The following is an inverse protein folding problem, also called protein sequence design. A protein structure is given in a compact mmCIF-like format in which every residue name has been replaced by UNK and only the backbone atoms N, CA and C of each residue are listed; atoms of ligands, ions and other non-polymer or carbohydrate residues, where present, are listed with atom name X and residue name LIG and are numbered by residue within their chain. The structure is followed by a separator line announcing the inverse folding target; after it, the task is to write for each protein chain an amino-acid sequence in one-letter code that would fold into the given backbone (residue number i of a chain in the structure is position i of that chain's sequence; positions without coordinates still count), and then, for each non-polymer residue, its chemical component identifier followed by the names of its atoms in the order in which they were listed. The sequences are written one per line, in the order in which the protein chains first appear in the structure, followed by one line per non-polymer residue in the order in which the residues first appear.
data_IF_266286127733
#
_entry.id   IF_266286127733
#
_cell.length_a   1.000
_cell.length_b   1.000
_cell.length_c   1.000
_cell.angle_alpha   90.00
_cell.angle_beta   90.00
_cell.angle_gamma   90.00
#
_symmetry.space_group_name_H-M   'P 1'
#
loop_
_entity.id
_entity.type
_entity.pdbx_description
1 polymer ?
#
# COMPACT_ATOMS: atom_id res chain seq x y z
N UNK A 1 8.20 5.33 8.46
CA UNK A 1 7.37 3.83 8.38
C UNK A 1 7.65 2.63 9.33
N UNK A 2 6.70 2.13 10.26
CA UNK A 2 7.31 0.50 10.94
C UNK A 2 6.82 -0.49 10.00
N UNK A 3 8.11 -1.30 9.43
CA UNK A 3 7.67 -2.56 8.52
C UNK A 3 7.97 -3.62 9.67
N UNK A 4 7.52 -4.50 9.78
CA UNK A 4 7.46 -6.07 10.39
C UNK A 4 8.02 -6.97 9.67
N UNK A 5 9.20 -7.61 9.52
CA UNK A 5 9.46 -8.55 8.31
C UNK A 5 10.24 -9.66 8.77
N UNK A 6 9.99 -11.36 8.31
CA UNK A 6 10.29 -12.37 9.07
C UNK A 6 12.04 -12.03 8.91
N UNK A 7 12.54 -12.77 9.81
CA UNK A 7 13.87 -12.37 10.25
C UNK A 7 14.94 -13.06 9.10
N UNK A 8 14.27 -14.43 8.84
CA UNK A 8 14.80 -14.91 7.78
C UNK A 8 14.80 -14.02 6.70
N UNK A 9 13.73 -12.96 5.77
CA UNK A 9 13.87 -12.28 4.63
C UNK A 9 14.38 -10.72 4.76
N UNK A 10 14.83 -10.82 6.38
CA UNK A 10 15.58 -9.67 6.16
C UNK A 10 16.69 -8.43 5.37
N UNK A 11 17.66 -9.88 5.49
CA UNK A 11 18.24 -9.40 4.14
C UNK A 11 18.44 -9.35 2.93
N UNK A 12 17.35 -9.95 2.29
CA UNK A 12 16.70 -10.04 0.76
C UNK A 12 16.00 -8.59 1.04
N UNK A 13 14.94 -7.92 1.80
CA UNK A 13 14.07 -7.04 1.76
C UNK A 13 15.21 -5.75 1.57
N UNK A 14 16.24 -5.85 2.73
CA UNK A 14 17.36 -4.64 2.75
C UNK A 14 18.21 -4.40 1.23
N UNK A 15 18.38 -5.57 0.46
CA UNK A 15 18.90 -5.86 -0.58
C UNK A 15 18.59 -4.88 -1.89
N UNK A 16 17.11 -5.45 -1.38
CA UNK A 16 15.80 -4.51 -2.57
C UNK A 16 15.67 -3.40 -2.72
N UNK A 17 15.72 -2.68 -1.09
CA UNK A 17 15.24 -1.45 -1.28
C UNK A 17 16.53 -0.67 -1.44
N UNK A 18 17.87 -1.23 -1.35
CA UNK A 18 19.20 -0.24 -2.21
C UNK A 18 19.08 -0.54 -3.88
N UNK A 19 18.40 -1.15 -4.35
CA UNK A 19 18.31 -1.18 -5.79
C UNK A 19 17.35 -0.17 -6.10
N UNK A 20 16.22 -0.07 -5.66
CA UNK A 20 15.08 0.96 -5.79
C UNK A 20 15.38 2.78 -5.08
N UNK A 21 16.27 2.70 -4.03
CA UNK A 21 16.25 3.80 -3.25
C UNK A 21 17.78 3.87 -2.82
N UNK A 22 18.12 4.96 -3.15
CA UNK A 22 19.96 5.64 -2.41
C UNK A 22 19.56 5.80 -1.18
N UNK A 23 20.42 5.01 -0.38
CA UNK A 23 20.36 4.74 1.22
C UNK A 23 20.93 5.50 1.84
N UNK A 24 20.69 7.08 1.91
CA UNK A 24 21.50 8.10 3.10
C UNK A 24 22.36 7.53 4.09
N UNK A 25 21.31 6.55 4.96
CA UNK A 25 22.12 5.99 6.50
C UNK A 25 21.22 4.85 6.65
N UNK A 26 21.96 3.79 7.47
CA UNK A 26 21.85 2.42 7.74
C UNK A 26 22.10 2.07 8.85
N UNK A 27 21.40 1.76 10.04
CA UNK A 27 21.99 1.32 11.16
C UNK A 27 21.15 0.06 11.63
N UNK A 28 22.19 -1.09 11.49
CA UNK A 28 21.14 -2.38 12.25
C UNK A 28 21.83 -2.53 13.78
N UNK A 29 20.80 -3.34 14.14
CA UNK A 29 21.09 -3.97 15.39
C UNK A 29 20.54 -4.93 15.50
N UNK A 30 21.40 -5.98 16.69
CA UNK A 30 20.55 -7.52 16.42
C UNK A 30 20.60 -7.70 17.82
N UNK A 31 19.83 -7.90 18.96
CA UNK A 31 20.03 -8.66 20.33
C UNK A 31 19.39 -9.96 20.37
N UNK A 32 20.34 -10.81 20.76
CA UNK A 32 19.94 -11.79 21.11
C UNK A 32 19.23 -12.29 23.14
N UNK A 33 17.80 -12.47 22.55
CA UNK A 33 16.71 -12.64 23.75
C UNK A 33 16.80 -14.27 23.88
N UNK A 34 17.68 -15.20 23.51
CA UNK A 34 17.41 -16.41 23.70
C UNK A 34 17.34 -16.98 25.21
N UNK A 35 18.60 -16.10 25.87
CA UNK A 35 18.62 -16.49 27.47
C UNK A 35 17.31 -15.85 28.38
N UNK A 36 16.70 -14.84 27.73
CA UNK A 36 15.48 -14.39 28.29
C UNK A 36 14.24 -14.95 28.70
N UNK A 37 14.26 -15.57 26.80
CA UNK A 37 12.90 -16.20 26.56
C UNK A 37 12.99 -17.41 27.30
N UNK A 38 14.41 -18.51 27.38
CA UNK A 38 14.35 -19.76 28.27
C UNK A 38 13.92 -19.12 30.14
N UNK A 39 14.58 -18.30 30.70
CA UNK A 39 14.50 -17.77 31.77
C UNK A 39 12.67 -17.66 31.85
N UNK A 40 12.21 -16.90 30.89
CA UNK A 40 10.88 -16.81 31.05
C UNK A 40 9.82 -17.70 30.99
N UNK A 41 10.17 -18.78 29.64
CA UNK A 41 9.53 -19.63 29.78
C UNK A 41 9.81 -21.04 30.89
N UNK A 42 10.97 -20.59 31.29
CA UNK A 42 11.34 -21.85 32.88
C UNK A 42 10.17 -21.18 33.92
N UNK A 43 10.28 -19.96 34.03
CA UNK A 43 9.42 -18.80 35.27
C UNK A 43 8.14 -19.18 34.85
N UNK A 44 7.60 -19.19 33.95
CA UNK A 44 5.57 -19.86 33.18
C UNK A 44 5.26 -20.79 33.86
N UNK A 45 6.38 -22.27 33.69
CA UNK A 45 6.48 -23.06 33.83
C UNK A 45 5.78 -23.64 35.51
N UNK A 46 7.06 -23.00 36.46
CA UNK A 46 7.31 -22.96 37.85
C UNK A 46 5.93 -22.22 38.28
N UNK A 47 5.23 -21.41 37.80
CA UNK A 47 4.12 -20.56 38.37
C UNK A 47 2.96 -21.34 37.82
N UNK A 48 2.93 -21.95 36.80
CA UNK A 48 1.87 -22.97 36.67
C UNK A 48 1.88 -24.26 37.79
N UNK A 49 3.20 -24.85 38.26
CA UNK A 49 3.35 -25.72 38.80
C UNK A 49 2.38 -25.60 40.45
N UNK A 50 3.12 -24.34 40.51
CA UNK A 50 2.58 -23.70 42.13
C UNK A 50 1.05 -23.77 42.09
N UNK A 51 0.51 -22.86 40.86
CA UNK A 51 -0.91 -22.91 40.95
C UNK A 51 -1.86 -23.74 40.98
N UNK A 52 -0.59 -25.23 40.11
CA UNK A 52 -1.73 -26.48 40.15
C UNK A 52 -1.86 -27.13 41.78
N UNK A 53 -0.28 -26.46 42.54
CA UNK A 53 -0.36 -27.17 43.46
C UNK A 53 -1.25 -26.53 44.87
N UNK A 54 -1.38 -25.28 44.31
CA UNK A 54 -2.89 -24.07 45.47
C UNK A 54 -3.76 -24.61 45.18
N UNK A 55 -4.61 -25.12 43.78
CA UNK A 55 -5.64 -25.60 43.01
C UNK A 55 -6.22 -27.23 43.84
N UNK A 56 -5.01 -27.89 44.00
CA UNK A 56 -4.94 -29.14 44.93
C UNK A 56 -5.63 -29.26 46.02
N UNK A 57 -4.41 -28.32 46.87
CA UNK A 57 -4.91 -28.02 48.14
C UNK A 57 -6.36 -27.88 48.27
N UNK A 58 -6.86 -26.35 47.46
CA UNK A 58 -8.04 -26.14 47.31
C UNK A 58 -9.05 -27.34 47.35
N UNK A 59 -8.85 -28.36 46.26
CA UNK A 59 -9.73 -29.58 46.16
C UNK A 59 -9.89 -30.34 47.53
N UNK A 60 -8.40 -30.71 48.09
CA UNK A 60 -8.62 -31.96 48.96
C UNK A 60 -8.96 -31.07 50.62
N UNK A 61 -9.05 -29.47 50.54
CA UNK A 61 -9.86 -29.48 51.59
C UNK A 61 -11.02 -29.48 52.12
N UNK A 62 -11.65 -30.01 53.51
CA UNK A 62 -12.60 -29.04 54.34
C UNK A 62 -12.41 -28.48 55.19
N UNK A 63 -11.67 -26.97 54.92
CA UNK A 63 -11.11 -26.03 55.45
C UNK A 63 -11.89 -25.11 55.74
N UNK A 64 -12.14 -23.91 56.73
CA UNK A 64 -13.02 -22.72 57.24
C UNK A 64 -12.40 -21.93 56.16
N UNK A 65 -13.85 -21.60 55.89
CA UNK A 65 -14.10 -20.11 54.75
C UNK A 65 -12.74 -19.23 54.70
N UNK A 66 -12.33 -18.97 55.54
CA UNK A 66 -11.12 -17.91 55.87
C UNK A 66 -9.94 -18.29 55.46
N UNK A 67 -9.83 -19.77 55.06
CA UNK A 67 -8.72 -20.28 54.90
C UNK A 67 -8.83 -20.85 52.80
N UNK A 68 -10.06 -20.84 52.68
CA UNK A 68 -10.57 -20.76 51.34
C UNK A 68 -9.82 -19.46 50.53
N UNK A 69 -10.91 -18.47 51.15
CA UNK A 69 -10.75 -17.24 50.82
C UNK A 69 -9.30 -16.87 50.73
N UNK A 70 -8.28 -17.01 51.34
CA UNK A 70 -6.93 -16.95 51.44
C UNK A 70 -6.19 -17.93 49.98
N UNK A 71 -6.27 -18.85 50.19
CA UNK A 71 -5.83 -19.82 48.99
C UNK A 71 -6.64 -18.83 47.46
N UNK A 72 -7.92 -18.85 47.63
CA UNK A 72 -8.41 -18.35 46.21
C UNK A 72 -7.49 -17.04 45.90
N UNK A 73 -7.64 -15.84 47.00
CA UNK A 73 -6.05 -14.47 46.20
C UNK A 73 -4.72 -14.85 45.85
N UNK A 74 -4.30 -16.20 46.46
CA UNK A 74 -2.95 -16.35 45.86
C UNK A 74 -3.26 -17.41 45.01
N UNK A 75 -4.35 -17.95 44.46
CA UNK A 75 -4.36 -18.55 43.46
C UNK A 75 -4.28 -17.71 42.40
N UNK A 76 -5.29 -16.32 42.51
CA UNK A 76 -5.25 -14.99 41.27
C UNK A 76 -4.35 -14.17 41.58
N UNK A 77 -3.47 -14.32 42.60
CA UNK A 77 -2.10 -13.44 42.39
C UNK A 77 -0.79 -14.30 41.49
N UNK A 78 -1.18 -15.60 41.93
CA UNK A 78 0.00 -16.75 40.73
C UNK A 78 -0.95 -16.15 39.15
N UNK A 79 -1.99 -16.27 39.20
CA UNK A 79 -2.25 -16.58 38.09
C UNK A 79 -2.22 -15.29 37.36
N UNK A 80 -2.02 -13.79 38.03
CA UNK A 80 -1.96 -12.75 37.04
C UNK A 80 -0.67 -12.48 36.87
N UNK A 81 0.70 -13.19 37.81
CA UNK A 81 2.02 -13.57 37.31
C UNK A 81 2.10 -14.14 36.47
N UNK A 82 1.94 -15.28 35.87
CA UNK A 82 1.74 -16.03 34.63
C UNK A 82 1.34 -15.50 33.25
N UNK A 83 0.19 -14.96 33.40
CA UNK A 83 -0.42 -13.86 32.34
C UNK A 83 0.86 -12.69 31.92
N UNK A 84 1.42 -12.32 33.02
CA UNK A 84 1.81 -11.26 32.73
C UNK A 84 3.14 -11.57 32.19
N UNK A 85 3.84 -13.03 32.63
CA UNK A 85 5.12 -13.49 32.25
C UNK A 85 4.31 -14.20 30.74
N UNK A 86 3.19 -15.01 30.54
CA UNK A 86 3.18 -15.44 29.08
C UNK A 86 2.91 -13.87 28.31
N UNK A 87 2.43 -12.88 28.00
CA UNK A 87 2.30 -11.49 27.55
C UNK A 87 4.22 -11.34 27.69
N UNK A 88 4.68 -11.37 28.23
CA UNK A 88 6.58 -10.64 27.59
C UNK A 88 6.80 -12.65 27.08
N UNK A 89 6.70 -13.13 26.85
CA UNK A 89 7.10 -14.36 26.18
C UNK A 89 6.32 -13.78 24.78
N UNK A 90 5.04 -14.13 24.50
CA UNK A 90 5.28 -13.28 23.79
C UNK A 90 5.65 -11.81 22.73
N UNK A 91 6.04 -11.41 22.99
CA UNK A 91 6.76 -9.68 22.89
C UNK A 91 8.28 -10.95 22.23
N UNK A 92 9.06 -11.64 23.04
CA UNK A 92 10.08 -12.02 23.08
C UNK A 92 10.12 -13.35 21.57
N UNK A 93 8.89 -13.74 21.78
CA UNK A 93 9.05 -14.55 20.34
C UNK A 93 8.45 -13.95 19.19
N UNK A 94 7.95 -12.72 19.26
CA UNK A 94 7.65 -11.69 18.26
C UNK A 94 8.99 -11.31 17.63
N UNK A 95 10.13 -10.99 18.60
CA UNK A 95 11.19 -10.45 18.58
C UNK A 95 12.57 -11.43 17.87
N UNK A 96 12.21 -12.67 18.07
CA UNK A 96 12.93 -13.92 17.51
C UNK A 96 12.73 -13.73 15.69
N UNK A 97 11.05 -14.16 15.80
CA UNK A 97 10.31 -14.14 14.67
C UNK A 97 10.81 -13.41 13.77
N UNK A 98 10.36 -11.69 14.02
CA UNK A 98 10.02 -10.57 13.18
C UNK A 98 11.56 -9.54 13.26
N UNK A 99 11.85 -9.08 12.64
CA UNK A 99 12.85 -8.22 12.35
C UNK A 99 11.92 -6.78 12.24
N UNK A 100 12.33 -5.93 13.22
CA UNK A 100 11.55 -4.42 12.46
C UNK A 100 12.67 -3.18 11.57
N UNK A 101 12.12 -3.01 10.94
CA UNK A 101 12.64 -1.97 10.57
C UNK A 101 11.61 -0.44 10.32
N UNK A 102 12.53 0.39 10.73
CA UNK A 102 11.72 1.62 10.32
C UNK A 102 12.66 2.47 9.41
N UNK A 103 11.88 2.73 8.49
CA UNK A 103 12.13 3.74 7.40
C UNK A 103 11.72 5.34 7.35
N UNK A 104 12.49 6.26 7.02
CA UNK A 104 12.12 7.24 6.75
C UNK A 104 13.00 7.73 5.37
N UNK A 105 11.59 8.26 4.53
CA UNK A 105 11.88 8.27 3.33
C UNK A 105 11.86 10.05 3.32
N UNK A 106 12.86 10.50 2.16
CA UNK A 106 12.94 11.94 2.03
C UNK A 106 13.20 11.95 0.16
N UNK A 107 12.15 13.10 0.14
CA UNK A 107 12.37 13.41 -1.19
C UNK A 107 12.99 14.45 -1.66
N UNK A 108 13.97 14.08 -2.74
CA UNK A 108 15.29 14.74 -2.60
C UNK A 108 13.94 16.04 -4.08
N UNK A 109 14.20 17.45 -3.30
CA UNK A 109 13.59 17.93 -4.15
C UNK A 109 14.60 18.46 -5.36
N UNK A 110 14.63 18.26 -6.56
CA UNK A 110 15.59 18.41 -7.57
C UNK A 110 15.91 17.19 -8.14
N UNK A 111 15.44 15.93 -7.85
CA UNK A 111 16.00 14.40 -8.73
C UNK A 111 15.40 14.86 -9.98
N UNK A 112 16.30 15.49 -10.44
CA UNK A 112 16.65 15.07 -12.32
C UNK A 112 17.16 13.90 -12.53
N UNK A 113 17.03 13.00 -13.09
CA UNK A 113 17.20 11.25 -12.82
C UNK A 113 18.73 11.97 -13.98
N UNK A 114 20.06 11.46 -13.24
CA UNK A 114 21.09 11.40 -14.17
C UNK A 114 21.30 11.16 -15.50
N UNK A 115 19.83 10.40 -16.41
CA UNK A 115 19.96 10.67 -17.52
C UNK A 115 19.77 12.21 -17.76
N UNK A 116 20.19 13.27 -17.96
CA UNK A 116 20.84 14.32 -19.49
C UNK A 116 20.95 12.62 -20.69
N UNK A 117 20.05 12.26 -20.95
CA UNK A 117 19.54 11.25 -22.08
C UNK A 117 20.85 11.67 -22.89
N UNK A 118 21.25 10.85 -23.46
CA UNK A 118 22.40 11.57 -24.81
C UNK A 118 21.64 12.24 -25.93
N UNK A 119 22.38 13.17 -26.63
CA UNK A 119 21.43 13.97 -27.41
C UNK A 119 20.86 12.81 -28.80
N UNK A 120 21.38 11.93 -28.97
CA UNK A 120 20.96 10.43 -29.66
C UNK A 120 19.63 9.71 -29.03
N UNK A 121 19.43 9.58 -27.49
CA UNK A 121 18.68 9.21 -27.24
C UNK A 121 17.32 10.09 -26.96
N UNK A 122 17.54 11.71 -26.86
CA UNK A 122 16.48 12.59 -26.65
C UNK A 122 15.68 12.98 -28.14
N UNK A 123 16.77 12.73 -29.23
CA UNK A 123 16.35 12.81 -30.28
C UNK A 123 15.24 11.47 -31.27
N UNK A 124 15.76 10.56 -30.59
CA UNK A 124 14.82 9.17 -30.60
C UNK A 124 13.52 9.61 -29.98
N UNK A 125 13.13 9.76 -28.90
CA UNK A 125 12.28 9.98 -27.81
C UNK A 125 11.23 10.77 -28.38
N UNK A 126 11.67 12.39 -29.26
CA UNK A 126 11.19 13.44 -29.53
C UNK A 126 10.66 12.63 -31.22
N UNK A 127 11.41 11.46 -31.77
CA UNK A 127 11.05 11.36 -33.21
C UNK A 127 9.85 10.82 -32.93
N UNK A 128 9.69 9.86 -31.85
CA UNK A 128 8.71 8.97 -30.99
C UNK A 128 7.37 9.01 -30.45
N UNK A 129 7.56 10.78 -30.03
CA UNK A 129 6.87 11.66 -29.66
C UNK A 129 6.17 12.13 -30.55
N UNK A 130 6.64 12.52 -31.68
CA UNK A 130 5.99 13.15 -32.67
C UNK A 130 5.49 12.66 -33.73
N UNK A 131 5.94 11.42 -33.76
CA UNK A 131 4.80 9.92 -34.66
C UNK A 131 3.37 9.54 -33.71
N UNK A 132 3.53 9.37 -32.31
CA UNK A 132 2.32 9.31 -31.95
C UNK A 132 1.34 10.40 -32.06
N UNK A 133 1.81 11.95 -31.93
CA UNK A 133 0.94 13.15 -31.47
C UNK A 133 0.38 13.30 -33.72
N UNK A 134 1.41 13.17 -34.32
CA UNK A 134 0.73 12.82 -35.27
C UNK A 134 -0.53 11.91 -35.93
N UNK A 135 -0.34 10.70 -35.35
CA UNK A 135 -1.06 9.72 -35.31
C UNK A 135 -2.94 10.27 -34.15
N UNK A 136 -2.69 10.97 -33.17
CA UNK A 136 -3.11 11.49 -32.63
C UNK A 136 -4.49 12.90 -33.50
N UNK A 137 -3.19 13.90 -33.76
CA UNK A 137 -4.04 14.88 -34.51
C UNK A 137 -4.69 13.99 -35.90
N UNK A 138 -4.13 12.87 -36.54
CA UNK A 138 -5.15 12.53 -37.67
C UNK A 138 -6.68 11.67 -37.69
N UNK A 139 -6.36 10.89 -36.40
CA UNK A 139 -7.32 10.07 -35.90
C UNK A 139 -8.27 11.17 -35.22
N UNK A 140 -8.09 12.21 -34.67
CA UNK A 140 -9.09 13.75 -34.47
C UNK A 140 -9.60 14.35 -35.44
N UNK A 141 -8.61 14.72 -36.34
CA UNK A 141 -9.20 15.24 -37.55
C UNK A 141 -10.44 14.24 -38.50
N UNK A 142 -10.08 13.09 -38.55
CA UNK A 142 -11.15 12.11 -39.31
C UNK A 142 -12.43 11.65 -38.48
N UNK A 143 -12.17 12.13 -36.77
CA UNK A 143 -13.20 12.23 -36.16
C UNK A 143 -14.59 13.05 -36.20
N UNK A 144 -13.29 14.97 -36.65
CA UNK A 144 -14.07 15.81 -36.41
C UNK A 144 -14.37 15.94 -37.84
N UNK A 145 -14.67 15.36 -39.23
CA UNK A 145 -15.12 14.94 -40.19
C UNK A 145 -16.40 14.23 -40.07
N UNK A 146 -16.37 13.05 -39.71
CA UNK A 146 -17.45 11.98 -39.31
C UNK A 146 -18.62 12.86 -38.08
N UNK A 147 -17.87 13.34 -37.19
CA UNK A 147 -19.07 14.19 -36.46
C UNK A 147 -19.82 15.67 -37.09
N UNK A 148 -19.24 16.02 -37.89
CA UNK A 148 -19.39 17.28 -39.01
C UNK A 148 -20.30 16.92 -39.77
N UNK A 149 -20.24 15.79 -40.45
CA UNK A 149 -21.00 14.93 -41.36
C UNK A 149 -22.35 15.04 -41.36
N UNK A 150 -22.99 15.06 -40.24
CA UNK A 150 -24.68 15.07 -39.98
C UNK A 150 -24.77 17.02 -40.37
N UNK A 151 -24.04 17.58 -39.62
CA UNK A 151 -24.17 19.14 -39.77
C UNK A 151 -24.05 19.46 -41.16
N UNK A 152 -22.86 19.25 -42.09
CA UNK A 152 -23.25 19.46 -43.38
C UNK A 152 -23.73 19.06 -44.15
N UNK A 153 -24.46 17.85 -43.90
CA UNK A 153 -25.80 17.43 -44.25
C UNK A 153 -27.14 18.15 -44.02
N UNK A 154 -27.49 18.80 -42.74
CA UNK A 154 -28.65 18.77 -41.86
C UNK A 154 -28.52 20.55 -42.32
N UNK A 155 -27.56 21.34 -42.43
CA UNK A 155 -27.69 22.56 -42.99
C UNK A 155 -27.64 23.14 -44.09
N UNK A 156 -26.48 21.73 -45.43
CA UNK A 156 -26.19 22.02 -46.41
C UNK A 156 -27.51 21.99 -47.59
N UNK A 157 -28.04 20.92 -47.10
CA UNK A 157 -29.52 20.23 -48.06
C UNK A 157 -30.50 21.75 -47.69
N UNK A 158 -31.03 22.31 -46.77
CA UNK A 158 -31.71 23.69 -46.92
C UNK A 158 -31.67 24.55 -47.81
N UNK A 159 -29.83 24.99 -47.13
CA UNK A 159 -29.57 26.25 -47.52
C UNK A 159 -29.38 25.85 -49.58
N UNK A 160 -29.07 24.47 -50.32
CA UNK A 160 -29.32 23.96 -51.65
C UNK A 160 -30.12 24.45 -52.06
N UNK A 161 -31.28 24.04 -51.30
CA UNK A 161 -32.52 24.05 -51.71
C UNK A 161 -33.41 25.32 -51.97
N UNK A 162 -32.85 26.27 -50.76
CA UNK A 162 -33.25 27.88 -50.64
C UNK A 162 -32.96 28.56 -51.98
N UNK A 163 -31.44 28.15 -52.27
CA UNK A 163 -30.74 29.18 -53.43
C UNK A 163 -31.64 28.19 -54.35
N UNK A 164 -31.87 27.44 -54.83
CA UNK A 164 -32.22 26.48 -55.71
C UNK A 164 -33.75 27.50 -56.04
N UNK A 165 -34.81 27.64 -54.76
CA UNK A 165 -35.55 28.70 -55.17
C UNK A 165 -35.73 30.01 -55.00
N UNK A 166 -34.68 30.58 -54.44
CA UNK A 166 -34.46 31.72 -54.58
C UNK A 166 -34.20 32.14 -56.23
N UNK A 167 -33.27 30.99 -57.12
CA UNK A 167 -33.06 31.10 -58.20
C UNK A 167 -34.29 31.10 -59.40
N UNK A 168 -35.25 29.66 -59.25
CA UNK A 168 -36.62 30.13 -59.72
C UNK A 168 -37.20 31.32 -59.89
N UNK A 169 -37.28 31.46 -58.25
CA UNK A 169 -38.79 33.01 -58.55
C UNK A 169 -38.30 33.97 -58.88
N UNK A 170 -36.79 34.25 -59.52
CA UNK A 170 -36.20 35.42 -60.09
C UNK A 170 -36.54 35.08 -61.76
N UNK A 171 -36.85 33.45 -61.81
CA UNK A 171 -37.10 33.73 -63.66
C UNK A 171 -38.47 33.73 -63.55
N UNK A 172 -39.41 33.67 -62.66
CA UNK A 172 -41.11 33.71 -63.32
C UNK A 172 -41.37 35.14 -62.58
N UNK A 173 -40.67 36.20 -61.97
CA UNK A 173 -41.06 37.07 -61.92
C UNK A 173 -40.88 38.40 -63.12
N UNK A 174 -40.16 37.67 -64.45
CA UNK A 174 -39.98 38.42 -65.55
C UNK A 174 -41.07 37.96 -66.81
N UNK A 175 -41.99 37.34 -66.30
CA UNK A 175 -43.04 37.01 -67.25
C UNK A 175 -44.73 37.67 -67.26
N UNK A 176 -44.83 38.61 -65.98
CA UNK A 176 -45.99 39.15 -65.67
C UNK A 176 -45.62 40.60 -65.43
N UNK A 177 -45.24 41.07 -66.24
CA UNK A 177 -45.01 42.60 -66.93
C UNK A 177 -44.96 42.67 -68.20
#
# INVERSE_FOLDING_TARGET
WKLRVPSGRFGELLANIKNFAEVRSAHVTSDDVSEEYYDVDARIHNKQHEETRLLRLLDDHTAKLSEVLSVEREISRVRGEVEQLQARLRVLTDLTDLATINVRLYETQGYHPDTAASFGLRLTRGVQQSLESLLAVTQSVLIALVVALPWLVALGVPLIVALKLLRRSRLLKSRTA
#
